data_IF_396533791056
#
_entry.id   IF_396533791056
#
_cell.length_a   1.000
_cell.length_b   1.000
_cell.length_c   1.000
_cell.angle_alpha   90.00
_cell.angle_beta   90.00
_cell.angle_gamma   90.00
#
_symmetry.space_group_name_H-M   'P 1'
#
loop_
_entity.id
_entity.type
_entity.pdbx_description
1 polymer ?
#
# COMPACT_ATOMS: atom_id res chain seq x y z
N UNK A 1 9.53 13.36 6.80
CA UNK A 1 9.82 13.03 8.22
C UNK A 1 8.74 13.67 9.08
N UNK A 2 8.33 14.92 9.26
CA UNK A 2 7.51 15.25 10.34
C UNK A 2 5.84 14.60 10.89
N UNK A 3 5.68 14.10 9.49
CA UNK A 3 4.50 13.33 9.60
C UNK A 3 4.65 12.07 9.95
N UNK A 4 5.71 11.44 9.69
CA UNK A 4 6.25 10.01 10.41
C UNK A 4 5.89 9.92 12.02
N UNK A 5 6.79 11.17 12.27
CA UNK A 5 7.13 11.55 13.62
C UNK A 5 5.64 11.77 14.62
N UNK A 6 5.06 12.36 14.12
CA UNK A 6 3.51 12.78 14.32
C UNK A 6 2.64 11.47 14.67
N UNK A 7 2.60 10.66 13.62
CA UNK A 7 2.07 9.52 13.57
C UNK A 7 2.42 8.97 14.49
N UNK A 8 3.85 8.00 14.63
CA UNK A 8 4.28 7.17 15.54
C UNK A 8 3.84 7.28 17.04
N UNK A 9 3.73 9.20 17.51
CA UNK A 9 3.69 9.25 19.03
C UNK A 9 1.86 9.42 19.11
N UNK A 10 1.19 9.99 18.40
CA UNK A 10 -0.73 9.26 18.05
C UNK A 10 -0.87 7.75 18.35
N UNK A 11 -0.02 6.87 17.43
CA UNK A 11 -0.56 5.44 18.14
C UNK A 11 0.91 4.32 18.02
N UNK A 12 1.31 4.28 18.85
CA UNK A 12 2.88 4.28 19.33
C UNK A 12 2.52 2.65 19.46
N UNK A 13 2.04 1.96 19.69
CA UNK A 13 1.55 0.49 19.55
C UNK A 13 1.31 -0.35 18.13
N UNK A 14 0.94 0.89 16.45
CA UNK A 14 0.53 0.40 15.32
C UNK A 14 2.10 0.61 14.66
N UNK A 15 2.28 -0.69 13.86
CA UNK A 15 3.74 -0.46 13.21
C UNK A 15 3.51 0.17 12.20
N UNK A 16 4.25 1.16 11.80
CA UNK A 16 3.57 2.21 10.64
C UNK A 16 4.50 2.19 9.11
N UNK A 17 4.39 1.69 7.99
CA UNK A 17 4.89 1.34 6.73
C UNK A 17 4.89 2.70 6.16
N UNK A 18 5.80 2.93 5.27
CA UNK A 18 6.49 4.05 4.84
C UNK A 18 6.18 3.86 3.92
N UNK A 19 5.42 4.93 2.56
CA UNK A 19 6.14 4.74 0.97
C UNK A 19 6.89 6.00 0.74
N UNK A 20 7.51 5.16 -0.31
CA UNK A 20 8.40 5.81 -1.19
C UNK A 20 8.39 5.60 -2.55
N UNK A 21 8.11 7.23 -2.60
CA UNK A 21 7.87 7.41 -4.05
C UNK A 21 7.80 8.89 -4.25
N UNK A 22 8.85 9.13 -5.05
CA UNK A 22 8.67 10.94 -5.36
C UNK A 22 8.17 11.55 -6.45
N UNK A 23 7.10 10.69 -7.05
CA UNK A 23 6.37 11.23 -7.76
C UNK A 23 4.90 10.78 -7.86
N UNK A 24 3.65 11.50 -8.13
CA UNK A 24 2.77 10.85 -9.28
C UNK A 24 2.88 10.15 -10.50
N UNK A 25 1.74 9.24 -11.11
CA UNK A 25 2.01 9.12 -12.61
C UNK A 25 2.44 7.47 -12.53
N UNK A 26 3.30 6.65 -13.22
CA UNK A 26 4.30 5.54 -13.63
C UNK A 26 5.22 5.68 -12.18
N UNK A 27 5.25 4.28 -12.59
CA UNK A 27 6.31 3.80 -11.74
C UNK A 27 7.78 4.22 -12.51
N UNK A 28 8.03 4.13 -13.94
CA UNK A 28 9.48 4.16 -14.23
C UNK A 28 10.47 5.06 -13.73
N UNK A 29 10.96 5.19 -13.34
CA UNK A 29 12.07 6.16 -12.19
C UNK A 29 12.88 6.72 -13.48
N UNK A 30 13.38 7.71 -13.33
CA UNK A 30 14.64 8.34 -14.12
C UNK A 30 15.89 7.88 -12.66
N UNK A 31 16.63 7.53 -12.98
CA UNK A 31 18.48 7.65 -11.87
C UNK A 31 18.40 8.33 -11.04
N UNK A 32 17.82 9.90 -11.43
CA UNK A 32 17.63 10.94 -10.22
C UNK A 32 16.97 10.59 -9.52
N UNK A 33 15.27 10.48 -9.87
CA UNK A 33 14.26 10.00 -9.11
C UNK A 33 14.76 8.72 -8.35
N UNK A 34 15.29 8.12 -8.54
CA UNK A 34 15.75 6.92 -7.66
C UNK A 34 16.90 6.94 -7.03
N UNK A 35 17.69 7.75 -7.35
CA UNK A 35 18.72 8.26 -6.16
C UNK A 35 18.00 9.50 -4.89
N UNK A 36 16.73 10.04 -4.96
CA UNK A 36 15.91 10.47 -3.91
C UNK A 36 15.23 9.25 -3.49
N UNK A 37 14.72 8.38 -4.25
CA UNK A 37 14.20 7.43 -3.24
C UNK A 37 15.42 6.68 -2.81
N UNK A 38 16.42 6.33 -2.88
CA UNK A 38 17.16 5.52 -2.04
C UNK A 38 17.15 6.32 -0.41
N UNK A 39 18.09 7.85 -0.76
CA UNK A 39 17.69 8.73 0.56
C UNK A 39 16.97 8.78 1.37
N UNK A 40 15.58 8.93 1.00
CA UNK A 40 14.47 8.55 1.39
C UNK A 40 14.03 7.24 1.96
N UNK A 41 14.86 6.12 1.93
CA UNK A 41 14.81 4.74 2.25
C UNK A 41 15.68 4.53 3.36
N UNK A 42 16.69 5.44 3.56
CA UNK A 42 18.15 5.61 4.34
C UNK A 42 17.77 6.47 5.78
N UNK A 43 16.84 8.18 5.23
CA UNK A 43 16.04 8.51 6.63
C UNK A 43 15.15 7.54 6.55
N UNK A 44 14.48 6.74 6.60
CA UNK A 44 13.29 6.26 6.95
C UNK A 44 13.50 5.34 8.02
N UNK A 45 14.32 4.73 7.35
CA UNK A 45 15.38 3.52 8.51
C UNK A 45 15.44 4.06 9.61
N UNK A 46 16.62 5.60 10.03
CA UNK A 46 16.86 6.04 10.74
C UNK A 46 15.61 6.52 11.86
N UNK A 47 14.46 6.36 11.30
CA UNK A 47 13.48 7.18 12.31
C UNK A 47 12.12 6.09 12.52
N UNK A 48 13.08 4.80 12.30
CA UNK A 48 12.24 3.76 13.34
C UNK A 48 10.93 3.89 12.94
N UNK A 49 10.64 3.86 11.13
CA UNK A 49 9.28 3.11 10.03
C UNK A 49 9.67 1.74 10.19
N UNK A 50 8.14 1.14 10.43
CA UNK A 50 8.24 -0.67 10.43
C UNK A 50 9.17 -1.46 9.55
N UNK A 51 8.57 -0.55 8.53
CA UNK A 51 8.43 -0.89 7.11
C UNK A 51 8.57 0.15 5.58
N UNK A 52 9.12 -0.01 4.87
CA UNK A 52 9.04 0.64 3.64
C UNK A 52 7.81 -0.12 2.43
N UNK A 53 7.53 0.36 1.45
CA UNK A 53 6.47 0.87 0.92
C UNK A 53 6.64 1.02 -0.79
N UNK A 54 7.37 0.68 -1.87
CA UNK A 54 7.40 0.92 -3.08
C UNK A 54 7.72 0.35 -4.11
N UNK A 55 7.53 0.75 -5.17
CA UNK A 55 7.35 -0.18 -6.46
C UNK A 55 8.55 0.48 -7.62
N UNK A 56 8.90 -0.54 -8.49
CA UNK A 56 9.63 0.22 -9.54
C UNK A 56 9.72 -0.45 -10.73
N UNK A 57 9.31 0.19 -12.24
CA UNK A 57 9.04 -0.99 -13.45
C UNK A 57 9.90 -0.30 -14.16
N UNK A 58 10.04 -1.52 -15.17
CA UNK A 58 10.55 -1.04 -16.65
C UNK A 58 9.84 -0.59 -17.59
N UNK A 59 9.93 0.24 -18.38
CA UNK A 59 9.17 0.24 -19.47
C UNK A 59 7.97 -0.53 -20.10
N UNK A 60 8.50 -1.87 -20.18
CA UNK A 60 7.67 -3.38 -20.81
C UNK A 60 6.81 -3.50 -19.60
N UNK A 61 6.57 -2.73 -18.50
CA UNK A 61 5.90 -2.76 -17.33
C UNK A 61 6.41 -4.19 -16.33
N UNK A 62 7.20 -4.77 -16.66
CA UNK A 62 7.58 -5.50 -15.84
C UNK A 62 8.61 -5.16 -14.14
N UNK A 63 8.79 -5.52 -13.47
CA UNK A 63 9.44 -5.28 -11.97
C UNK A 63 10.88 -5.29 -12.45
N UNK A 64 11.16 -3.78 -11.90
CA UNK A 64 12.51 -3.45 -12.35
C UNK A 64 13.05 -4.38 -11.61
N UNK A 65 13.53 -5.47 -11.52
CA UNK A 65 14.78 -6.48 -10.92
C UNK A 65 15.59 -5.80 -9.92
N UNK A 66 16.82 -4.89 -10.77
CA UNK A 66 18.37 -4.37 -10.65
C UNK A 66 17.79 -3.30 -9.21
N UNK A 67 16.83 -2.28 -9.61
CA UNK A 67 16.63 -1.35 -8.91
C UNK A 67 15.64 -1.84 -7.68
N UNK A 68 15.06 -2.67 -7.71
CA UNK A 68 13.85 -3.16 -6.43
C UNK A 68 14.66 -4.38 -5.96
N UNK A 69 15.82 -4.72 -6.11
CA UNK A 69 16.87 -5.77 -5.39
C UNK A 69 17.38 -4.59 -4.21
N UNK A 70 17.22 -5.23 -2.63
CA UNK A 70 18.22 -5.29 -1.67
C UNK A 70 18.96 -6.01 -1.56
N UNK A 71 19.49 -6.72 -2.93
CA UNK A 71 20.74 -7.24 -2.76
C UNK A 71 20.48 -9.13 -3.10
N UNK A 72 18.87 -9.21 -2.86
CA UNK A 72 18.62 -10.95 -3.50
C UNK A 72 17.07 -10.54 -4.18
N UNK A 73 17.50 -11.38 -5.78
CA UNK A 73 16.51 -11.96 -5.80
C UNK A 73 15.10 -11.26 -6.86
N UNK A 74 14.02 -11.87 -7.68
CA UNK A 74 13.32 -11.17 -8.17
C UNK A 74 12.15 -11.68 -7.74
N UNK A 75 10.99 -10.60 -8.72
CA UNK A 75 9.56 -11.34 -9.00
C UNK A 75 8.76 -10.20 -10.33
N UNK A 76 7.90 -10.91 -10.74
CA UNK A 76 6.52 -11.34 -11.22
C UNK A 76 5.86 -9.98 -11.72
N UNK A 77 5.63 -10.31 -13.10
CA UNK A 77 5.11 -9.05 -14.08
C UNK A 77 3.76 -8.84 -14.99
N UNK A 78 2.81 -9.41 -14.52
CA UNK A 78 1.68 -9.26 -15.17
C UNK A 78 0.30 -10.17 -14.65
N UNK A 79 -0.93 -9.10 -14.01
CA UNK A 79 -2.02 -9.73 -13.87
C UNK A 79 -3.14 -10.31 -14.27
N UNK A 80 -2.77 -11.15 -15.55
CA UNK A 80 -3.45 -11.68 -16.48
C UNK A 80 -3.98 -13.33 -16.36
N UNK A 81 -2.97 -14.02 -15.64
CA UNK A 81 -2.39 -15.45 -15.32
C UNK A 81 -2.97 -15.51 -13.71
N UNK A 82 -4.20 -15.65 -13.42
CA UNK A 82 -4.80 -16.01 -12.17
C UNK A 82 -3.80 -17.58 -11.70
N UNK A 83 -3.85 -18.51 -12.61
CA UNK A 83 -3.03 -19.59 -12.41
C UNK A 83 -1.52 -19.36 -11.52
N UNK A 84 -0.78 -18.63 -12.83
CA UNK A 84 0.98 -18.16 -12.55
C UNK A 84 0.90 -17.16 -11.64
N UNK A 85 0.57 -16.18 -11.33
CA UNK A 85 0.22 -15.50 -9.77
C UNK A 85 -0.22 -16.77 -8.60
N UNK A 86 -0.92 -17.82 -8.92
CA UNK A 86 -0.57 -18.95 -7.33
C UNK A 86 0.79 -19.42 -7.51
N UNK A 87 0.92 -20.12 -8.49
CA UNK A 87 2.40 -20.42 -8.47
C UNK A 87 3.43 -19.67 -8.60
N UNK A 88 3.37 -18.22 -8.39
CA UNK A 88 4.47 -17.54 -8.53
C UNK A 88 4.60 -17.15 -6.92
N UNK A 89 3.42 -16.86 -6.25
CA UNK A 89 2.97 -16.59 -4.89
C UNK A 89 3.31 -17.25 -4.31
N UNK A 90 3.34 -19.03 -4.78
CA UNK A 90 3.88 -20.09 -3.50
C UNK A 90 5.38 -20.30 -3.85
N UNK A 91 5.90 -20.11 -4.86
CA UNK A 91 7.51 -20.10 -5.26
C UNK A 91 7.93 -18.74 -4.72
N UNK A 92 7.60 -17.83 -4.34
CA UNK A 92 7.70 -16.27 -3.84
C UNK A 92 8.05 -16.64 -2.10
N UNK A 93 6.67 -17.08 -1.75
CA UNK A 93 6.31 -17.42 -0.44
C UNK A 93 7.56 -18.60 -0.13
N UNK A 94 8.01 -19.61 -1.38
CA UNK A 94 8.66 -20.45 -0.60
C UNK A 94 10.46 -20.07 -0.36
N UNK A 95 10.62 -19.02 -1.60
CA UNK A 95 11.83 -18.12 -1.65
C UNK A 95 12.01 -17.19 -0.73
N UNK A 96 11.44 -16.55 0.11
CA UNK A 96 11.49 -15.45 0.74
C UNK A 96 10.14 -15.44 1.75
N UNK A 97 10.57 -16.44 3.08
CA UNK A 97 9.45 -17.18 4.15
C UNK A 97 9.34 -15.56 5.36
N UNK A 98 10.03 -14.60 4.70
CA UNK A 98 9.95 -13.35 5.67
C UNK A 98 9.31 -12.15 4.90
N UNK A 99 8.90 -12.23 3.48
CA UNK A 99 8.24 -11.51 2.47
C UNK A 99 6.55 -11.67 2.40
N UNK A 100 5.55 -10.60 2.77
CA UNK A 100 4.07 -10.17 3.16
C UNK A 100 4.03 -10.21 2.04
N UNK A 101 2.90 -10.96 0.96
CA UNK A 101 1.92 -10.15 0.19
C UNK A 101 0.72 -9.70 0.54
N UNK A 102 0.72 -8.08 0.26
CA UNK A 102 0.04 -7.24 0.67
C UNK A 102 -1.16 -7.20 -0.62
N UNK A 103 -2.50 -7.89 -0.96
CA UNK A 103 -3.07 -7.25 -1.94
C UNK A 103 -4.03 -5.75 -1.34
N UNK A 104 -4.37 -4.97 -2.19
CA UNK A 104 -4.70 -3.52 -1.81
C UNK A 104 -6.07 -2.81 -2.35
N UNK A 105 -5.93 -3.35 -3.88
CA UNK A 105 -7.02 -3.04 -5.08
C UNK A 105 -9.00 -3.44 -4.12
N UNK A 106 -9.16 -2.39 -4.54
CA UNK A 106 -11.14 -2.58 -4.29
C UNK A 106 -11.24 -2.85 -3.26
N UNK A 107 -10.10 -3.38 -1.91
CA UNK A 107 -10.77 -3.82 -0.86
C UNK A 107 -11.94 -2.95 0.00
N UNK A 108 -13.03 -3.45 0.54
CA UNK A 108 -14.08 -2.50 1.28
C UNK A 108 -14.92 -3.48 1.83
N UNK A 109 -16.18 -2.84 2.75
CA UNK A 109 -16.96 -3.64 3.54
C UNK A 109 -17.41 -4.08 2.23
N UNK A 110 -17.74 -4.06 0.94
CA UNK A 110 -18.99 -4.85 0.30
C UNK A 110 -17.95 -6.10 -1.04
N UNK A 111 -16.32 -6.04 -0.65
CA UNK A 111 -15.66 -6.99 -1.70
C UNK A 111 -15.20 -7.89 -0.17
N UNK A 112 -14.88 -7.10 0.69
CA UNK A 112 -14.10 -8.15 1.41
C UNK A 112 -14.04 -9.61 2.07
N UNK A 113 -15.28 -10.33 2.05
CA UNK A 113 -15.59 -11.30 2.27
C UNK A 113 -15.05 -12.10 1.16
N UNK A 114 -15.50 -11.84 -0.21
CA UNK A 114 -14.77 -12.16 -1.43
C UNK A 114 -13.53 -12.32 -1.04
N UNK A 115 -12.83 -11.27 -0.76
CA UNK A 115 -11.06 -11.55 -0.71
C UNK A 115 -10.57 -12.52 0.25
N UNK A 116 -11.47 -12.49 1.60
CA UNK A 116 -11.02 -13.37 2.46
C UNK A 116 -10.98 -14.60 2.06
N UNK A 117 -12.19 -15.26 1.27
CA UNK A 117 -12.16 -16.65 0.78
C UNK A 117 -11.26 -17.18 0.06
N UNK A 118 -10.88 -15.96 -1.04
CA UNK A 118 -9.80 -16.38 -1.67
C UNK A 118 -8.83 -16.31 -1.40
N UNK A 119 -8.25 -15.69 -0.32
CA UNK A 119 -6.88 -15.61 0.23
C UNK A 119 -6.43 -17.02 1.28
N UNK A 120 -7.75 -17.01 1.71
CA UNK A 120 -8.07 -18.43 2.51
C UNK A 120 -6.87 -19.72 1.96
N UNK A 121 -7.41 -19.80 0.52
CA UNK A 121 -6.63 -21.23 -0.30
C UNK A 121 -5.08 -21.02 -0.66
N UNK A 122 -4.33 -19.92 0.03
CA UNK A 122 -3.15 -19.79 -0.39
C UNK A 122 -2.69 -19.19 1.11
N UNK A 123 -2.73 -19.15 1.72
CA UNK A 123 -2.07 -18.69 3.09
C UNK A 123 -1.96 -17.47 3.24
N UNK A 124 -2.39 -16.65 2.64
CA UNK A 124 -2.58 -14.82 2.66
C UNK A 124 -2.81 -14.63 4.04
N UNK A 125 -2.05 -14.17 4.72
CA UNK A 125 -2.96 -13.42 6.05
C UNK A 125 -2.54 -12.14 6.28
N UNK A 126 -2.43 -11.10 5.25
CA UNK A 126 -2.75 -9.97 5.31
C UNK A 126 -3.55 -9.12 4.13
N UNK A 127 -3.78 -8.04 4.62
CA UNK A 127 -5.12 -7.27 3.30
C UNK A 127 -4.44 -5.44 3.51
N UNK A 128 -4.45 -4.93 2.62
CA UNK A 128 -4.36 -3.82 2.46
C UNK A 128 -5.78 -2.30 1.83
N UNK A 129 -5.64 -1.95 2.56
CA UNK A 129 -6.86 -1.20 2.05
C UNK A 129 -6.60 0.75 2.54
N UNK A 130 -7.41 1.89 1.44
CA UNK A 130 -7.16 2.74 1.79
C UNK A 130 -8.48 3.33 2.76
N UNK A 131 -9.94 3.05 2.76
CA UNK A 131 -10.67 3.12 3.56
C UNK A 131 -11.22 4.40 3.17
N UNK A 132 -10.79 5.25 1.95
CA UNK A 132 -10.68 6.58 1.98
C UNK A 132 -11.40 7.09 1.36
N UNK A 133 -12.41 8.62 1.71
CA UNK A 133 -13.09 9.06 1.37
C UNK A 133 -12.75 10.87 1.12
N UNK A 134 -13.69 11.48 0.54
CA UNK A 134 -13.82 13.22 0.58
C UNK A 134 -14.86 13.88 1.71
N UNK A 135 -14.18 14.52 2.08
CA UNK A 135 -14.73 15.25 3.24
C UNK A 135 -14.98 16.69 2.84
N UNK A 136 -16.12 17.51 2.98
CA UNK A 136 -15.34 18.64 2.76
C UNK A 136 -14.45 19.41 3.90
N UNK A 137 -13.49 20.69 3.32
CA UNK A 137 -12.61 20.55 4.33
C UNK A 137 -12.90 22.07 5.31
N UNK A 138 -13.96 22.44 5.24
CA UNK A 138 -14.58 23.28 5.86
C UNK A 138 -14.12 25.06 5.63
N UNK A 139 -13.51 25.10 4.33
CA UNK A 139 -13.46 26.14 4.58
C UNK A 139 -14.74 27.26 3.37
N UNK A 140 -15.26 28.53 4.35
CA UNK A 140 -16.18 28.94 3.82
C UNK A 140 -16.06 29.81 3.02
N UNK A 141 -14.76 29.96 2.50
CA UNK A 141 -14.39 31.33 1.34
C UNK A 141 -14.01 30.51 0.56
N UNK A 142 -14.37 30.31 -0.96
CA UNK A 142 -13.68 29.54 -2.33
C UNK A 142 -14.00 30.29 -3.42
N UNK A 143 -12.21 30.98 -3.41
CA UNK A 143 -13.04 31.72 -4.41
C UNK A 143 -12.67 30.97 -6.28
N UNK A 144 -13.50 31.23 -6.97
CA UNK A 144 -13.27 30.61 -8.75
C UNK A 144 -11.93 30.93 -9.09
N UNK A 145 -11.42 29.82 -9.43
CA UNK A 145 -10.40 29.68 -10.72
C UNK A 145 -8.88 29.85 -9.77
N UNK A 146 -8.64 29.61 -8.62
CA UNK A 146 -7.75 29.13 -8.03
C UNK A 146 -7.75 27.91 -7.30
N UNK A 147 -6.70 27.41 -8.17
CA UNK A 147 -7.11 25.36 -8.42
C UNK A 147 -4.83 25.38 -8.10
N UNK A 148 -4.86 24.30 -7.54
CA UNK A 148 -3.84 24.23 -6.78
C UNK A 148 -2.82 22.17 -7.79
N UNK A 149 -4.70 22.17 -8.52
CA UNK A 149 -3.95 21.27 -9.65
C UNK A 149 -4.91 19.82 -8.57
N UNK A 150 -5.38 20.15 -7.63
CA UNK A 150 -6.60 18.97 -6.99
C UNK A 150 -7.89 18.95 -7.94
N UNK A 151 -7.87 18.40 -9.29
CA UNK A 151 -8.77 18.32 -10.19
C UNK A 151 -10.41 18.01 -9.67
N UNK A 152 -11.16 19.45 -9.17
CA UNK A 152 -12.49 19.18 -8.73
C UNK A 152 -12.52 18.91 -7.09
N UNK A 153 -11.39 18.82 -6.79
CA UNK A 153 -11.07 18.26 -4.95
C UNK A 153 -10.46 19.47 -4.17
N UNK A 154 -10.40 21.09 -4.65
CA UNK A 154 -9.39 21.75 -4.33
C UNK A 154 -9.60 22.68 -2.64
N UNK A 155 -10.86 22.12 -2.00
CA UNK A 155 -11.42 22.61 -0.83
C UNK A 155 -11.92 21.19 -0.15
N UNK A 156 -11.46 20.03 -0.78
CA UNK A 156 -11.78 18.77 0.55
C UNK A 156 -10.84 18.16 0.60
N UNK A 157 -10.84 17.42 1.65
CA UNK A 157 -10.05 16.53 2.56
C UNK A 157 -10.02 15.17 2.23
N UNK A 158 -9.13 14.68 1.34
CA UNK A 158 -8.78 13.11 1.58
C UNK A 158 -8.66 12.70 3.18
N UNK A 159 -9.46 11.82 3.52
CA UNK A 159 -9.31 11.08 5.28
C UNK A 159 -9.74 9.49 4.98
N UNK A 160 -9.19 9.04 5.72
CA UNK A 160 -9.92 7.32 6.13
C UNK A 160 -11.05 7.32 7.18
N UNK A 161 -11.76 7.07 6.73
CA UNK A 161 -13.24 6.39 6.86
C UNK A 161 -13.27 5.65 8.24
N UNK A 162 -13.32 6.00 9.74
CA UNK A 162 -13.14 4.87 10.56
C UNK A 162 -14.29 3.96 10.61
N UNK A 163 -15.36 4.57 9.93
CA UNK A 163 -16.90 3.19 9.83
C UNK A 163 -16.67 2.04 8.63
N UNK A 164 -15.44 2.60 7.69
CA UNK A 164 -15.35 1.10 6.64
C UNK A 164 -14.17 0.54 7.47
N UNK A 165 -13.08 1.16 7.78
CA UNK A 165 -12.13 0.23 8.71
C UNK A 165 -12.38 -0.21 9.56
N UNK A 166 -14.01 -0.22 10.28
CA UNK A 166 -14.53 -0.99 11.69
C UNK A 166 -15.20 -2.15 10.82
N UNK A 167 -15.77 -1.69 9.84
CA UNK A 167 -16.74 -2.88 8.99
C UNK A 167 -15.42 -3.79 7.98
N UNK A 168 -14.97 -3.49 7.69
CA UNK A 168 -13.44 -4.51 6.86
C UNK A 168 -13.15 -5.20 8.27
N UNK A 169 -12.54 -4.86 9.14
CA UNK A 169 -11.73 -5.44 10.29
C UNK A 169 -13.11 -6.52 10.98
N UNK A 170 -13.81 -6.37 11.34
CA UNK A 170 -15.25 -6.78 11.70
C UNK A 170 -15.68 -8.16 10.99
N UNK A 171 -15.19 -8.24 9.65
CA UNK A 171 -15.06 -9.26 8.60
C UNK A 171 -14.02 -10.22 9.08
N UNK A 172 -12.26 -9.49 8.98
CA UNK A 172 -11.70 -10.41 9.33
C UNK A 172 -11.39 -10.47 10.42
N UNK A 173 -12.20 -10.33 11.66
CA UNK A 173 -11.90 -11.22 13.06
C UNK A 173 -12.98 -12.15 12.69
N UNK A 174 -14.13 -12.51 12.44
CA UNK A 174 -15.23 -13.40 12.11
C UNK A 174 -14.30 -14.26 11.26
N UNK A 175 -13.68 -13.80 10.20
CA UNK A 175 -13.02 -14.78 9.40
C UNK A 175 -11.71 -15.62 10.15
N UNK A 176 -11.26 -15.41 11.04
CA UNK A 176 -10.15 -15.71 11.56
C UNK A 176 -10.11 -16.76 12.65
N UNK A 177 -11.40 -16.39 13.36
CA UNK A 177 -12.20 -17.37 14.07
C UNK A 177 -12.68 -18.49 13.42
N UNK A 178 -12.98 -18.45 12.76
CA UNK A 178 -13.68 -20.06 11.22
C UNK A 178 -12.40 -20.52 11.44
N UNK A 179 -11.08 -19.92 11.32
CA UNK A 179 -10.05 -20.65 10.53
C UNK A 179 -9.30 -20.97 11.55
N UNK A 180 -9.24 -20.65 12.64
CA UNK A 180 -9.32 -21.65 13.97
C UNK A 180 -9.78 -22.74 14.24
N UNK A 181 -10.93 -23.00 13.84
CA UNK A 181 -11.71 -24.50 13.81
C UNK A 181 -11.58 -25.17 13.61
#
# INVERSE_FOLDING_TARGET
>A
MGLLRAVQKAVPGIPIMVMIRPRIGDFLYSDAEFDVMLEDIELFKLTGAAGLVFGVLTAEGEVDILRTRSGQSPSITRLDDLPQIKRAIANHCAQYPHQTLLFGSGINPDTVEAVLASLAANEIREIHLTGGHWEDGGMRHRPGGMGMGASGHEWDIWSTSQHAIRAVRSHADVWTERMKR
#
